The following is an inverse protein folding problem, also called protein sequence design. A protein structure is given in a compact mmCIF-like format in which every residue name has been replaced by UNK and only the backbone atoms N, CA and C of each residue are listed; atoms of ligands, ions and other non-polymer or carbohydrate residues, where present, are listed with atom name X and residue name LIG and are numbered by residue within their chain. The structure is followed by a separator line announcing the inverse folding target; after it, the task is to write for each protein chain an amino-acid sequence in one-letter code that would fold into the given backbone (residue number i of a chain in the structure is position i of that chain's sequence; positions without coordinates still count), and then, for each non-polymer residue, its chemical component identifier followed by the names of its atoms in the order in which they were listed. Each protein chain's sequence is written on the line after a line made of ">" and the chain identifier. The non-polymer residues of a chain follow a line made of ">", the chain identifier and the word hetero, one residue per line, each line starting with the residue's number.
data_IF_812183357151
#
_entry.id   IF_812183357151
#
_cell.length_a   1.000
_cell.length_b   1.000
_cell.length_c   1.000
_cell.angle_alpha   90.00
_cell.angle_beta   90.00
_cell.angle_gamma   90.00
#
_symmetry.space_group_name_H-M   'P 1'
#
loop_
_entity.id
_entity.type
_entity.pdbx_description
1 polymer ?
#
# COMPACT_ATOMS: atom_id res chain seq x y z
N UNK A 1 -7.67 -19.90 -0.68
CA UNK A 1 -7.20 -18.49 -1.17
C UNK A 1 -6.96 -17.93 -2.09
N UNK A 2 -7.68 -17.03 -3.10
CA UNK A 2 -7.73 -16.55 -3.79
C UNK A 2 -7.49 -14.65 -3.85
N UNK A 3 -6.35 -14.07 -4.60
CA UNK A 3 -6.50 -12.62 -4.24
C UNK A 3 -7.17 -12.06 -5.82
N UNK A 4 -8.27 -11.17 -5.11
CA UNK A 4 -8.99 -10.69 -5.94
C UNK A 4 -8.50 -9.25 -6.74
N UNK A 5 -8.00 -8.92 -7.19
CA UNK A 5 -7.77 -7.40 -8.35
C UNK A 5 -8.66 -6.83 -8.64
N UNK A 6 -8.87 -5.62 -8.42
CA UNK A 6 -9.99 -5.10 -8.98
C UNK A 6 -9.43 -4.42 -10.28
N UNK A 7 -10.03 -4.54 -11.34
CA UNK A 7 -9.97 -4.87 -12.74
C UNK A 7 -9.28 -3.35 -13.23
N UNK A 8 -9.73 -2.00 -12.50
CA UNK A 8 -9.43 -0.69 -12.23
C UNK A 8 -8.02 -0.47 -12.16
N UNK A 9 -7.21 -1.58 -10.93
CA UNK A 9 -5.96 -0.96 -11.05
C UNK A 9 -5.54 -1.80 -11.97
N UNK A 10 -5.55 -3.05 -12.93
CA UNK A 10 -4.86 -3.50 -13.69
C UNK A 10 -4.88 -3.18 -14.79
N UNK A 11 -6.26 -2.42 -15.54
CA UNK A 11 -6.54 -2.40 -16.89
C UNK A 11 -6.89 -0.36 -16.89
N UNK A 12 -6.68 0.39 -15.98
CA UNK A 12 -6.94 1.88 -16.35
C UNK A 12 -4.90 2.28 -16.71
N UNK A 13 -5.24 3.30 -17.68
CA UNK A 13 -4.25 4.17 -17.47
C UNK A 13 -3.22 4.85 -17.11
N UNK A 14 -4.05 4.86 -15.89
CA UNK A 14 -3.37 5.66 -15.02
C UNK A 14 -2.30 5.21 -14.66
N UNK A 15 -2.54 3.35 -14.11
CA UNK A 15 -1.86 2.91 -13.29
C UNK A 15 -1.08 1.77 -14.51
N UNK A 16 -0.83 2.06 -16.07
CA UNK A 16 -0.61 1.51 -16.58
C UNK A 16 1.49 0.50 -16.38
N UNK A 17 2.04 1.86 -15.77
CA UNK A 17 3.25 2.02 -15.01
C UNK A 17 3.15 1.64 -14.00
N UNK A 18 2.43 0.74 -12.93
CA UNK A 18 2.81 0.27 -11.86
C UNK A 18 3.15 -1.02 -11.54
N UNK A 19 4.09 -1.22 -11.35
CA UNK A 19 4.67 -2.60 -11.58
C UNK A 19 3.45 -4.03 -11.15
N UNK A 20 3.07 -4.82 -11.63
CA UNK A 20 2.70 -6.15 -11.24
C UNK A 20 2.49 -6.53 -9.93
N UNK A 21 3.90 -6.53 -9.05
CA UNK A 21 4.00 -6.75 -8.18
C UNK A 21 3.66 -5.72 -6.88
N UNK A 22 3.30 -4.53 -7.66
CA UNK A 22 2.90 -3.43 -6.46
C UNK A 22 1.29 -3.19 -6.42
N UNK A 23 0.95 -3.57 -7.23
CA UNK A 23 -0.75 -4.34 -7.51
C UNK A 23 -0.80 -5.17 -6.71
N UNK A 24 0.02 -6.27 -6.94
CA UNK A 24 -0.59 -7.49 -5.64
C UNK A 24 -0.29 -6.95 -4.29
N UNK A 25 1.07 -6.57 -4.12
CA UNK A 25 1.40 -5.62 -2.73
C UNK A 25 0.17 -5.31 -1.83
N UNK A 26 -0.26 -3.72 -3.03
CA UNK A 26 -1.21 -2.97 -2.60
C UNK A 26 -2.64 -4.16 -2.48
N UNK A 27 -2.99 -4.73 -2.67
CA UNK A 27 -4.18 -5.75 -2.64
C UNK A 27 -4.28 -6.71 -1.28
N UNK A 28 -2.92 -7.20 -0.94
CA UNK A 28 -2.39 -7.68 0.53
C UNK A 28 -2.55 -6.99 1.70
N UNK A 29 -1.98 -5.80 1.53
CA UNK A 29 -2.24 -4.57 1.99
C UNK A 29 -3.29 -4.15 2.67
N UNK A 30 -4.49 -4.02 1.37
CA UNK A 30 -6.03 -4.38 2.06
C UNK A 30 -6.61 -5.21 2.50
N UNK A 31 -6.14 -6.86 2.21
CA UNK A 31 -6.46 -7.41 3.18
C UNK A 31 -6.00 -7.22 5.01
N UNK A 32 -4.80 -7.30 4.98
CA UNK A 32 -3.99 -6.85 6.09
C UNK A 32 -5.00 -5.82 7.03
N UNK A 33 -5.98 -4.40 6.13
CA UNK A 33 -6.35 -3.80 6.81
C UNK A 33 -7.66 -4.00 7.13
N UNK A 34 -8.44 -5.31 6.57
CA UNK A 34 -9.40 -5.59 6.99
C UNK A 34 -9.50 -5.99 8.61
N UNK A 35 -8.34 -6.72 8.66
CA UNK A 35 -7.44 -6.75 10.96
C UNK A 35 -7.48 -5.57 11.24
N UNK A 36 -7.01 -4.45 10.69
CA UNK A 36 -6.74 -3.49 11.49
C UNK A 36 -7.04 -3.23 12.45
N UNK A 37 -8.73 -3.45 12.65
CA UNK A 37 -9.24 -3.09 14.21
C UNK A 37 -9.02 -3.67 14.96
N UNK A 38 -9.05 -5.12 14.90
CA UNK A 38 -8.56 -5.97 15.80
C UNK A 38 -7.26 -6.33 16.06
N UNK A 39 -6.37 -5.78 15.59
CA UNK A 39 -4.85 -5.64 16.01
C UNK A 39 -4.70 -4.22 16.45
N UNK A 40 -5.70 -3.36 16.90
CA UNK A 40 -6.00 -1.86 17.64
C UNK A 40 -5.14 -1.05 16.75
N UNK A 41 -4.55 -1.19 14.83
CA UNK A 41 -4.07 -0.48 14.33
C UNK A 41 -5.17 0.92 13.81
N UNK A 42 -5.51 1.53 14.50
CA UNK A 42 -6.44 2.42 14.27
C UNK A 42 -5.93 4.29 14.94
N UNK A 43 -5.28 5.13 14.61
CA UNK A 43 -4.94 5.80 15.13
C UNK A 43 -5.73 7.16 16.23
N UNK A 44 -5.74 8.22 16.58
CA UNK A 44 -6.30 8.87 17.35
C UNK A 44 -7.34 9.54 16.76
N UNK A 45 -7.01 9.84 15.24
CA UNK A 45 -8.07 10.51 14.78
C UNK A 45 -9.40 9.34 14.12
N UNK A 46 -9.26 8.42 14.67
CA UNK A 46 -10.13 6.83 14.44
C UNK A 46 -9.76 6.30 12.70
N UNK A 47 -8.65 6.67 12.15
CA UNK A 47 -8.19 6.33 11.04
C UNK A 47 -7.35 4.89 11.14
N UNK A 48 -7.87 4.06 10.67
CA UNK A 48 -7.16 2.81 10.02
C UNK A 48 -5.85 3.12 9.42
N UNK A 49 -4.62 1.72 9.73
CA UNK A 49 -3.37 1.86 9.86
C UNK A 49 -3.02 0.58 9.29
N UNK A 50 -2.01 -0.08 9.01
CA UNK A 50 -0.95 -0.84 8.94
C UNK A 50 -0.09 -1.27 9.11
N UNK A 51 1.01 -1.34 9.68
CA UNK A 51 1.98 -1.80 10.08
C UNK A 51 2.71 -2.99 9.38
N UNK A 52 3.76 -2.57 8.52
CA UNK A 52 3.66 -3.32 7.15
C UNK A 52 5.50 -3.10 7.27
N UNK A 53 6.23 -4.10 8.21
CA UNK A 53 7.72 -3.84 7.86
C UNK A 53 8.06 -4.57 6.24
N UNK A 54 9.74 -4.06 5.83
CA UNK A 54 9.92 -4.41 4.88
C UNK A 54 10.00 -5.92 4.88
N UNK A 55 10.76 -6.42 5.62
CA UNK A 55 11.05 -8.13 5.71
C UNK A 55 9.27 -8.66 5.70
N UNK A 56 8.31 -8.10 5.98
CA UNK A 56 7.15 -8.72 5.38
C UNK A 56 7.18 -8.79 3.89
N UNK A 57 7.13 -8.13 3.33
CA UNK A 57 7.16 -7.61 2.43
C UNK A 57 7.94 -8.75 1.61
N UNK A 58 9.05 -8.69 2.10
CA UNK A 58 10.30 -9.53 1.74
C UNK A 58 10.05 -11.12 1.40
N UNK A 59 9.14 -11.53 2.71
CA UNK A 59 8.90 -12.69 2.70
C UNK A 59 7.73 -13.27 2.17
N UNK A 60 6.36 -12.26 1.84
CA UNK A 60 5.38 -12.05 0.98
C UNK A 60 5.70 -12.53 -0.46
N UNK A 61 6.37 -11.63 -0.92
CA UNK A 61 6.89 -11.90 -2.40
C UNK A 61 8.21 -12.11 -2.67
N UNK A 62 8.86 -12.98 -1.65
CA UNK A 62 9.86 -13.37 -2.31
C UNK A 62 10.88 -12.65 -2.86
N UNK A 63 10.83 -11.51 -2.46
CA UNK A 63 12.30 -10.54 -3.29
C UNK A 63 13.28 -9.94 -2.06
N UNK A 64 13.64 -9.30 -2.81
CA UNK A 64 14.87 -8.59 -2.47
C UNK A 64 14.52 -7.39 -1.31
N UNK A 65 14.97 -7.04 -0.35
CA UNK A 65 14.84 -5.81 0.15
C UNK A 65 14.93 -4.35 -0.49
N UNK A 66 15.78 -4.44 -1.48
CA UNK A 66 15.58 -3.30 -2.40
C UNK A 66 14.67 -3.02 -3.51
N UNK A 67 13.92 -4.56 -3.78
CA UNK A 67 12.91 -4.60 -4.39
C UNK A 67 11.46 -4.52 -3.76
N UNK A 68 11.59 -4.54 -2.32
CA UNK A 68 10.44 -4.46 -1.77
C UNK A 68 10.22 -2.78 -0.99
N UNK A 69 11.68 -2.46 -1.03
CA UNK A 69 11.62 -1.02 -0.94
C UNK A 69 11.11 0.01 -1.70
N UNK A 70 11.15 -0.32 -3.16
CA UNK A 70 11.36 0.13 -4.84
C UNK A 70 9.36 0.14 -4.72
N UNK A 71 8.70 -1.33 -4.35
CA UNK A 71 7.45 -1.32 -4.39
C UNK A 71 6.76 -0.26 -3.67
N UNK A 72 6.93 -0.01 -2.37
CA UNK A 72 6.52 0.53 -1.52
C UNK A 72 6.79 1.75 -1.97
N UNK A 73 7.47 2.32 -2.67
CA UNK A 73 7.59 3.48 -3.43
C UNK A 73 7.26 4.07 -4.67
N UNK A 74 6.67 3.15 -5.24
CA UNK A 74 5.82 3.04 -6.82
C UNK A 74 4.06 3.53 -6.30
N UNK A 75 4.18 3.18 -4.96
CA UNK A 75 3.04 2.78 -4.00
C UNK A 75 2.87 4.27 -3.36
N UNK A 76 3.60 4.98 -3.17
CA UNK A 76 3.79 6.03 -2.25
C UNK A 76 3.01 7.68 -2.73
N UNK A 77 2.90 8.35 -1.82
CA UNK A 77 2.44 9.55 -2.00
C UNK A 77 3.39 10.73 -2.69
N UNK A 78 4.61 10.33 -2.32
CA UNK A 78 5.35 11.52 -3.02
C UNK A 78 6.48 11.01 -3.95
N UNK A 79 6.64 9.59 -4.11
CA UNK A 79 7.43 8.44 -4.99
C UNK A 79 6.74 8.62 -6.12
N UNK A 80 5.57 7.93 -6.15
CA UNK A 80 4.75 7.12 -7.26
C UNK A 80 3.50 7.97 -6.93
N UNK A 81 2.49 6.62 -7.26
CA UNK A 81 0.85 7.17 -7.36
C UNK A 81 -0.38 7.33 -6.45
N UNK A 82 0.55 7.13 -5.34
CA UNK A 82 -0.39 8.01 -4.17
C UNK A 82 -1.28 6.89 -3.91
N UNK A 83 -1.29 5.30 -3.29
CA UNK A 83 -2.47 4.58 -3.25
C UNK A 83 -1.93 4.19 -1.77
N UNK A 84 -0.14 4.31 -1.19
CA UNK A 84 0.06 4.65 -0.02
C UNK A 84 -0.09 6.10 0.56
N UNK A 85 -0.17 6.12 2.06
CA UNK A 85 0.86 7.34 2.95
C UNK A 85 1.61 6.21 3.91
N UNK A 86 2.44 7.15 3.90
CA UNK A 86 3.70 6.21 5.06
C UNK A 86 4.33 7.47 5.94
N UNK A 87 3.59 7.10 7.33
CA UNK A 87 3.87 8.08 8.86
C UNK A 87 5.09 7.48 9.32
N UNK A 88 6.26 7.94 9.02
CA UNK A 88 7.70 7.26 9.87
C UNK A 88 6.86 7.70 11.59
N UNK A 89 7.16 6.58 12.07
CA UNK A 89 7.43 6.92 13.57
C UNK A 89 8.82 7.25 14.22
N UNK A 90 8.52 7.89 14.92
CA UNK A 90 9.99 8.17 15.70
C UNK A 90 11.00 7.18 16.03
N UNK A 91 11.72 6.72 16.44
CA UNK A 91 12.40 5.25 17.34
C UNK A 91 12.37 4.15 16.77
N UNK A 92 12.54 3.11 17.18
CA UNK A 92 13.00 1.74 16.20
C UNK A 92 10.86 1.38 16.07
N UNK A 93 10.18 2.11 16.01
CA UNK A 93 8.78 1.93 15.78
C UNK A 93 8.39 1.39 13.82
N UNK A 94 7.78 0.46 13.85
CA UNK A 94 7.26 0.13 12.22
C UNK A 94 6.72 1.64 11.52
N UNK A 95 6.75 1.80 10.67
CA UNK A 95 6.39 2.76 9.47
C UNK A 95 4.82 2.19 9.99
N UNK A 96 3.61 3.34 10.33
CA UNK A 96 2.28 3.58 9.57
C UNK A 96 2.24 3.62 7.88
N UNK A 97 1.58 2.65 7.33
CA UNK A 97 0.83 2.94 6.09
C UNK A 97 -0.65 3.13 6.43
N UNK A 98 -0.99 3.81 5.44
CA UNK A 98 -2.40 4.50 5.25
C UNK A 98 -2.78 4.24 4.19
N UNK A 99 -3.71 3.23 3.72
CA UNK A 99 -3.97 3.00 2.52
C UNK A 99 -5.00 3.83 1.77
N UNK A 100 -5.13 4.07 0.62
CA UNK A 100 -6.03 5.22 -0.04
C UNK A 100 -6.71 4.70 -1.17
N UNK A 101 -8.38 4.56 -1.10
CA UNK A 101 -8.80 4.25 -2.03
C UNK A 101 -8.85 4.68 -2.71
N UNK A 102 -8.76 2.78 -4.02
CA UNK A 102 -8.36 3.38 -5.57
C UNK A 102 -9.36 4.56 -6.09
N UNK A 103 -10.55 4.53 -6.01
CA UNK A 103 -11.68 5.45 -6.76
C UNK A 103 -10.91 7.38 -6.19
N UNK A 104 -10.70 7.48 -4.98
CA UNK A 104 -9.91 8.65 -4.50
C UNK A 104 -8.52 9.18 -5.57
N UNK A 105 -7.54 8.00 -5.33
CA UNK A 105 -6.41 7.99 -5.88
C UNK A 105 -6.81 8.71 -7.69
N UNK A 106 -7.78 8.02 -8.34
CA UNK A 106 -8.22 7.84 -9.84
C UNK A 106 -8.51 9.45 -9.43
N UNK A 107 -9.39 9.87 -9.28
CA UNK A 107 -9.87 11.15 -9.42
C UNK A 107 -8.35 12.32 -8.73
N UNK A 108 -7.66 12.24 -8.06
CA UNK A 108 -6.89 12.90 -7.68
C UNK A 108 -5.65 12.87 -9.28
N UNK A 109 -5.54 11.78 -9.81
CA UNK A 109 -4.95 11.59 -11.06
C UNK A 109 -5.24 12.38 -11.99
N UNK A 110 -6.40 12.02 -12.64
CA UNK A 110 -7.46 13.41 -13.40
C UNK A 110 -7.09 14.63 -13.25
N UNK A 111 -6.79 15.53 -12.35
CA UNK A 111 -7.24 16.29 -11.97
C UNK A 111 -5.83 16.81 -11.71
N UNK A 112 -4.86 16.20 -12.54
CA UNK A 112 -3.44 16.73 -12.56
C UNK A 112 -3.11 16.87 -14.27
#
# INVERSE_FOLDING_TARGET
>A
NVILIPKELVFTEAFAKLPGDAQILYFVMLEYLNDAEEKGWIDEEGKLYIEFPIQEIMNLLHCSERKAIRLLEELDEQKGLGLIKKKTQGGKKPNRLYLKPLAKVLKELKEK
#
